data_IF_837924163520
#
_entry.id   IF_837924163520
#
_cell.length_a   1.000
_cell.length_b   1.000
_cell.length_c   1.000
_cell.angle_alpha   90.00
_cell.angle_beta   90.00
_cell.angle_gamma   90.00
#
_symmetry.space_group_name_H-M   'P 1'
#
loop_
_entity.id
_entity.type
_entity.pdbx_description
1 polymer ?
#
# COMPACT_ATOMS: atom_id res chain seq x y z
N UNK A 1 -38.80 -18.11 -25.29
CA UNK A 1 -38.28 -17.66 -26.10
C UNK A 1 -38.30 -16.94 -27.28
N UNK A 2 -38.30 -15.44 -27.88
CA UNK A 2 -38.13 -15.31 -29.49
C UNK A 2 -37.41 -14.84 -29.56
N UNK A 3 -36.48 -15.01 -31.18
CA UNK A 3 -34.94 -14.34 -31.45
C UNK A 3 -35.28 -12.78 -31.22
N UNK A 4 -36.31 -12.29 -31.28
CA UNK A 4 -36.46 -10.98 -31.38
C UNK A 4 -36.16 -10.34 -29.90
N UNK A 5 -36.18 -11.27 -28.73
CA UNK A 5 -36.58 -10.58 -27.57
C UNK A 5 -34.49 -11.07 -27.41
N UNK A 6 -34.32 -11.76 -27.81
CA UNK A 6 -32.68 -12.00 -27.50
C UNK A 6 -31.83 -11.07 -28.49
N UNK A 7 -32.00 -10.37 -29.41
CA UNK A 7 -31.42 -9.36 -30.07
C UNK A 7 -31.82 -8.07 -29.21
N UNK A 8 -33.55 -7.59 -28.52
CA UNK A 8 -33.63 -6.16 -27.86
C UNK A 8 -33.19 -6.78 -26.82
N UNK A 9 -32.61 -7.77 -26.14
CA UNK A 9 -31.29 -7.89 -24.72
C UNK A 9 -30.47 -7.55 -25.30
N UNK A 10 -29.53 -8.03 -26.24
CA UNK A 10 -28.37 -7.79 -26.57
C UNK A 10 -27.52 -6.56 -26.41
N UNK A 11 -28.72 -5.94 -27.09
CA UNK A 11 -29.44 -4.44 -27.19
C UNK A 11 -28.74 -3.29 -25.73
N UNK A 12 -29.60 -3.88 -25.43
CA UNK A 12 -29.98 -3.17 -23.89
C UNK A 12 -28.59 -3.60 -23.30
N UNK A 13 -28.03 -4.80 -23.28
CA UNK A 13 -26.75 -4.92 -22.44
C UNK A 13 -25.58 -3.99 -22.86
N UNK A 14 -25.56 -3.67 -24.60
CA UNK A 14 -24.69 -3.12 -24.94
C UNK A 14 -24.58 -1.55 -24.53
N UNK A 15 -25.88 -1.34 -24.62
CA UNK A 15 -25.93 0.25 -24.47
C UNK A 15 -25.19 0.57 -22.34
N UNK A 16 -26.04 -0.48 -21.82
CA UNK A 16 -25.49 -0.78 -20.04
C UNK A 16 -24.34 0.05 -20.17
N UNK A 17 -23.15 -1.80 -20.46
CA UNK A 17 -21.74 -1.51 -20.95
C UNK A 17 -21.12 -0.62 -21.13
N UNK A 18 -21.35 0.58 -22.06
CA UNK A 18 -21.08 1.35 -23.09
C UNK A 18 -21.35 2.78 -21.56
N UNK A 19 -22.39 2.73 -21.25
CA UNK A 19 -22.16 3.83 -20.16
C UNK A 19 -22.25 3.27 -18.86
N UNK A 20 -21.56 2.13 -18.45
CA UNK A 20 -21.16 1.79 -17.14
C UNK A 20 -19.01 2.37 -17.33
N UNK A 21 -18.94 2.07 -18.62
CA UNK A 21 -17.62 2.59 -19.31
C UNK A 21 -17.05 3.62 -19.11
N UNK A 22 -18.34 4.82 -19.39
CA UNK A 22 -18.48 5.82 -19.42
C UNK A 22 -17.92 6.43 -18.21
N UNK A 23 -18.85 6.34 -17.40
CA UNK A 23 -19.21 6.15 -15.66
C UNK A 23 -17.87 6.18 -14.86
N UNK A 24 -16.95 4.93 -15.41
CA UNK A 24 -15.84 4.79 -14.73
C UNK A 24 -14.89 5.57 -15.62
N UNK A 25 -14.53 5.84 -16.36
CA UNK A 25 -13.95 7.19 -17.07
C UNK A 25 -13.93 8.05 -16.19
N UNK A 26 -15.12 8.81 -15.79
CA UNK A 26 -15.32 9.71 -15.15
C UNK A 26 -15.23 9.59 -13.87
N UNK A 27 -15.25 8.49 -13.07
CA UNK A 27 -14.75 8.71 -11.99
C UNK A 27 -13.62 7.95 -11.61
N UNK A 28 -12.42 7.52 -12.42
CA UNK A 28 -11.61 7.33 -12.74
C UNK A 28 -10.48 8.77 -12.63
N UNK A 29 -10.93 9.57 -13.31
CA UNK A 29 -10.81 11.12 -12.91
C UNK A 29 -10.92 11.49 -12.09
N UNK A 30 -11.90 11.88 -11.11
CA UNK A 30 -11.83 12.12 -10.19
C UNK A 30 -11.98 11.38 -8.77
N UNK A 31 -11.74 10.34 -8.45
CA UNK A 31 -11.78 9.80 -7.62
C UNK A 31 -10.10 9.46 -6.53
N UNK A 32 -9.12 9.69 -7.41
CA UNK A 32 -7.79 9.34 -7.16
C UNK A 32 -6.98 10.76 -6.68
N UNK A 33 -7.61 12.01 -7.31
CA UNK A 33 -7.65 13.52 -6.99
C UNK A 33 -7.30 13.87 -5.24
N UNK A 34 -8.47 13.71 -4.69
CA UNK A 34 -8.25 14.53 -3.34
C UNK A 34 -7.73 14.03 -2.19
N UNK A 35 -7.47 12.81 -2.25
CA UNK A 35 -7.01 12.46 -1.10
C UNK A 35 -5.84 11.67 -1.12
N UNK A 36 -5.27 11.29 -2.50
CA UNK A 36 -4.02 10.43 -2.83
C UNK A 36 -3.24 10.84 -3.07
N UNK A 37 -3.13 12.33 -3.81
CA UNK A 37 -1.88 12.95 -4.10
C UNK A 37 -1.38 14.20 -3.12
N UNK A 38 -1.94 14.06 -1.86
CA UNK A 38 -1.35 14.79 -0.89
C UNK A 38 -0.24 14.19 0.45
N UNK A 39 -0.50 13.18 -0.02
CA UNK A 39 -0.34 12.02 1.06
C UNK A 39 1.41 10.99 0.80
N UNK A 40 2.18 11.83 1.41
CA UNK A 40 3.63 11.30 1.38
C UNK A 40 3.54 9.66 1.37
N UNK A 41 4.19 8.85 0.98
CA UNK A 41 4.19 7.77 1.04
C UNK A 41 4.71 7.07 2.42
N UNK A 42 4.18 6.29 3.49
CA UNK A 42 4.49 6.24 4.53
C UNK A 42 6.14 5.64 4.39
N UNK A 43 6.50 5.10 3.98
CA UNK A 43 8.06 4.64 3.78
C UNK A 43 8.79 6.05 3.90
N UNK A 44 8.77 7.39 2.86
CA UNK A 44 9.32 8.53 2.87
C UNK A 44 8.58 8.86 4.46
N UNK A 45 7.81 9.18 4.81
CA UNK A 45 7.45 9.97 6.47
C UNK A 45 8.20 9.25 7.42
N UNK A 46 8.33 8.00 7.56
CA UNK A 46 9.35 7.08 8.18
C UNK A 46 10.24 7.99 8.17
N UNK A 47 11.29 7.51 7.09
CA UNK A 47 13.10 8.44 6.91
C UNK A 47 13.10 9.96 7.59
N UNK A 48 12.06 10.50 6.94
CA UNK A 48 12.29 12.16 7.17
C UNK A 48 11.92 12.61 9.04
N UNK A 49 11.34 11.43 9.29
CA UNK A 49 10.86 11.51 10.65
C UNK A 49 12.55 11.82 11.52
N UNK A 50 12.61 12.93 12.02
CA UNK A 50 13.75 13.31 13.35
C UNK A 50 13.61 12.27 14.35
N UNK A 51 14.54 11.81 14.55
CA UNK A 51 14.93 10.98 15.79
C UNK A 51 14.57 12.00 17.22
N UNK A 52 14.14 11.75 18.31
CA UNK A 52 13.65 12.38 19.77
C UNK A 52 15.29 13.01 20.28
N UNK A 53 14.93 14.38 20.65
CA UNK A 53 16.47 14.27 21.11
C UNK A 53 16.91 13.56 22.15
N UNK A 54 15.92 12.71 22.85
CA UNK A 54 16.00 12.13 24.33
C UNK A 54 16.10 10.90 24.19
N UNK A 55 16.50 10.23 22.48
CA UNK A 55 16.40 9.01 22.03
C UNK A 55 18.05 8.22 22.93
N UNK A 56 17.68 7.17 23.25
CA UNK A 56 18.49 6.95 23.87
C UNK A 56 19.23 5.59 22.82
N UNK A 57 20.68 5.21 22.50
CA UNK A 57 20.97 4.23 21.12
C UNK A 57 21.01 3.41 23.07
N UNK A 58 20.27 2.06 22.68
CA UNK A 58 20.59 0.92 23.29
C UNK A 58 22.12 0.41 23.48
N UNK A 59 22.34 -0.01 24.30
CA UNK A 59 23.59 -0.18 24.55
C UNK A 59 23.70 -1.79 24.03
N UNK A 60 24.25 -2.16 22.74
CA UNK A 60 24.06 -3.15 22.06
C UNK A 60 25.63 -4.09 22.84
N UNK A 61 25.36 -5.45 23.01
CA UNK A 61 26.63 -6.07 23.30
C UNK A 61 27.86 -6.00 22.19
N UNK A 62 28.75 -5.71 22.08
CA UNK A 62 29.54 -5.87 21.06
C UNK A 62 30.45 -7.25 20.71
N UNK A 63 30.43 -8.14 19.61
CA UNK A 63 31.25 -9.23 19.58
C UNK A 63 32.87 -8.77 19.11
N UNK A 64 33.27 -9.36 20.09
CA UNK A 64 34.60 -8.51 20.35
C UNK A 64 35.91 -9.76 19.76
N UNK A 65 35.25 -10.69 19.29
CA UNK A 65 35.98 -11.94 18.50
C UNK A 65 36.97 -12.94 19.55
N UNK A 66 36.80 -12.27 20.75
CA UNK A 66 37.93 -13.54 21.66
C UNK A 66 36.52 -14.33 22.74
N UNK A 67 35.29 -13.94 22.68
CA UNK A 67 34.50 -14.49 22.97
C UNK A 67 34.18 -15.75 22.44
N UNK A 68 33.45 -17.20 22.76
CA UNK A 68 32.64 -17.78 21.85
C UNK A 68 31.34 -17.12 21.04
N UNK A 69 31.01 -17.25 19.99
CA UNK A 69 30.09 -16.92 19.65
C UNK A 69 28.63 -17.52 19.93
N UNK A 70 28.58 -18.39 20.40
CA UNK A 70 27.31 -18.82 21.04
C UNK A 70 27.30 -18.59 22.27
N UNK A 71 28.50 -18.19 23.28
CA UNK A 71 27.85 -17.17 24.55
C UNK A 71 27.62 -15.58 24.22
N UNK A 72 27.92 -15.19 23.30
CA UNK A 72 28.09 -13.93 22.58
C UNK A 72 26.38 -13.63 22.45
N UNK A 73 25.82 -14.64 21.55
CA UNK A 73 24.50 -14.64 20.92
C UNK A 73 23.58 -14.75 22.40
N UNK A 74 23.79 -15.38 23.54
CA UNK A 74 22.93 -15.24 24.54
C UNK A 74 23.16 -13.74 25.39
N UNK A 75 24.05 -13.35 25.24
CA UNK A 75 24.18 -11.73 26.35
C UNK A 75 22.80 -10.99 25.07
N UNK A 76 22.52 -11.50 24.07
CA UNK A 76 21.68 -10.46 23.10
C UNK A 76 19.91 -10.28 23.46
N UNK A 77 19.63 -11.50 24.12
CA UNK A 77 18.25 -11.80 24.36
C UNK A 77 17.88 -11.43 25.55
N UNK A 78 18.77 -11.25 26.77
CA UNK A 78 18.45 -10.56 28.34
C UNK A 78 18.14 -9.28 28.17
#
# INVERSE_FOLDING_TARGET
MTLEQVVNALHNLQAKVLNMEQERERQGAKSDDDAQETSQPLAQALWDTQVPPNFKIPHLPTFDGKTDPLEHLMTVGT
#
